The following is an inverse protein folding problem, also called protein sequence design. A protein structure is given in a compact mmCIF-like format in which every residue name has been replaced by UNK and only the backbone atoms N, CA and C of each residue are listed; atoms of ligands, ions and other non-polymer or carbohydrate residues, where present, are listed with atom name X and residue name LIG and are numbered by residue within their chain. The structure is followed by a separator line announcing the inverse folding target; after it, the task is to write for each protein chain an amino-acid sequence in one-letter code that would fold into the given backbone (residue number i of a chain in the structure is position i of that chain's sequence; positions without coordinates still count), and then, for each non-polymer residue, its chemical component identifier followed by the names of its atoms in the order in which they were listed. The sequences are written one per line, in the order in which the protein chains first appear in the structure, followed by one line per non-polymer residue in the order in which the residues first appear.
data_IF_038604308408
#
_entry.id   IF_038604308408
#
_cell.length_a   1.000
_cell.length_b   1.000
_cell.length_c   1.000
_cell.angle_alpha   90.00
_cell.angle_beta   90.00
_cell.angle_gamma   90.00
#
_symmetry.space_group_name_H-M   'P 1'
#
loop_
_entity.id
_entity.type
_entity.pdbx_description
1 polymer ?
#
# COMPACT_ATOMS: atom_id res chain seq x y z
N UNK A 1 -29.94 -9.12 -17.91
CA UNK A 1 -29.52 -10.45 -17.65
C UNK A 1 -28.27 -11.02 -19.23
N UNK A 2 -27.16 -10.65 -18.55
CA UNK A 2 -25.83 -10.95 -19.48
C UNK A 2 -25.65 -12.70 -19.55
N UNK A 3 -25.45 -13.25 -21.07
CA UNK A 3 -25.88 -14.82 -20.99
C UNK A 3 -24.42 -15.14 -20.76
N UNK A 4 -24.44 -16.33 -20.47
CA UNK A 4 -23.71 -16.82 -19.36
C UNK A 4 -22.05 -17.23 -21.18
N UNK A 5 -22.48 -16.56 -21.88
CA UNK A 5 -21.18 -16.59 -22.64
C UNK A 5 -20.09 -15.33 -23.25
N UNK A 6 -20.05 -15.01 -21.67
CA UNK A 6 -19.13 -13.44 -21.64
C UNK A 6 -18.46 -13.73 -20.70
N UNK A 7 -18.20 -14.75 -20.31
CA UNK A 7 -17.14 -15.01 -19.47
C UNK A 7 -15.59 -15.06 -20.07
N UNK A 8 -14.44 -14.66 -19.80
CA UNK A 8 -13.28 -14.36 -19.99
C UNK A 8 -12.83 -15.81 -19.64
N UNK A 9 -12.52 -17.14 -19.86
CA UNK A 9 -12.22 -18.20 -20.24
C UNK A 9 -10.53 -17.86 -19.89
N UNK A 10 -9.80 -18.07 -18.39
CA UNK A 10 -8.36 -18.07 -18.96
C UNK A 10 -8.05 -19.97 -19.04
N UNK A 11 -7.42 -19.43 -19.95
CA UNK A 11 -6.98 -20.86 -20.53
C UNK A 11 -4.96 -21.17 -20.37
N UNK A 12 -4.80 -19.85 -20.18
CA UNK A 12 -2.96 -20.37 -20.02
C UNK A 12 -2.67 -19.12 -19.09
N UNK A 13 -1.72 -18.75 -18.03
CA UNK A 13 -1.06 -17.59 -17.96
C UNK A 13 0.35 -17.99 -17.77
N UNK A 14 1.14 -16.81 -17.70
CA UNK A 14 2.86 -16.57 -17.32
C UNK A 14 2.39 -16.02 -16.05
N UNK A 15 1.42 -15.87 -15.35
CA UNK A 15 1.17 -15.63 -13.96
C UNK A 15 0.69 -16.44 -12.99
N UNK A 16 1.25 -16.68 -11.67
CA UNK A 16 0.36 -17.45 -11.18
C UNK A 16 -0.77 -17.40 -11.26
N UNK A 17 -1.67 -18.60 -11.27
CA UNK A 17 -3.16 -18.49 -10.80
C UNK A 17 -3.58 -19.20 -9.33
N UNK A 18 -4.30 -18.24 -8.92
CA UNK A 18 -5.07 -18.31 -7.66
C UNK A 18 -6.40 -18.77 -7.90
N UNK A 19 -6.95 -19.63 -7.39
CA UNK A 19 -8.28 -20.21 -7.88
C UNK A 19 -8.64 -20.49 -6.33
N UNK A 20 -9.90 -19.75 -6.03
CA UNK A 20 -10.84 -19.50 -4.25
C UNK A 20 -12.05 -20.31 -4.65
N UNK A 21 -11.79 -21.35 -3.43
CA UNK A 21 -13.82 -21.71 -3.91
C UNK A 21 -14.50 -21.88 -2.27
N UNK A 22 -15.71 -21.01 -2.40
CA UNK A 22 -16.06 -21.14 -1.08
C UNK A 22 -17.50 -21.57 -0.90
N UNK A 23 -18.27 -22.43 0.02
CA UNK A 23 -19.45 -22.74 -0.30
C UNK A 23 -20.83 -21.33 0.21
N UNK A 24 -19.51 -20.38 0.59
CA UNK A 24 -21.12 -19.54 1.47
C UNK A 24 -20.69 -18.40 0.12
N UNK A 25 -21.66 -16.61 0.56
CA UNK A 25 -21.21 -15.92 -0.65
C UNK A 25 -20.28 -15.04 0.37
N UNK A 26 -19.19 -14.70 -0.19
CA UNK A 26 -18.40 -13.57 0.24
C UNK A 26 -18.69 -12.51 0.19
N UNK A 27 -18.71 -11.41 1.83
CA UNK A 27 -19.01 -10.37 2.21
C UNK A 27 -18.26 -9.41 2.90
N UNK A 28 -18.33 -8.80 3.36
CA UNK A 28 -17.31 -7.42 3.81
C UNK A 28 -17.78 -7.71 5.40
N UNK A 29 -18.65 -8.62 6.16
CA UNK A 29 -19.90 -8.44 7.52
C UNK A 29 -18.75 -9.72 8.43
N UNK A 30 -18.36 -10.55 7.35
CA UNK A 30 -17.64 -11.83 8.28
C UNK A 30 -16.75 -12.79 7.22
N UNK A 31 -15.68 -13.05 7.76
CA UNK A 31 -14.85 -14.35 7.13
C UNK A 31 -15.97 -15.57 6.98
N UNK A 32 -16.10 -16.14 5.38
CA UNK A 32 -15.90 -17.29 5.56
C UNK A 32 -15.28 -18.33 4.70
N UNK A 33 -15.24 -19.51 5.75
CA UNK A 33 -14.63 -20.86 4.87
C UNK A 33 -14.59 -20.98 3.50
N UNK A 34 -13.23 -21.42 3.20
CA UNK A 34 -12.89 -21.80 1.61
C UNK A 34 -11.70 -22.43 1.54
N UNK A 35 -11.49 -22.97 -0.16
CA UNK A 35 -10.07 -23.57 -0.27
C UNK A 35 -9.39 -22.63 -1.19
N UNK A 36 -8.29 -22.78 -1.03
CA UNK A 36 -7.48 -22.00 -1.68
C UNK A 36 -6.33 -22.85 -2.49
N UNK A 37 -6.07 -22.64 -4.50
CA UNK A 37 -5.07 -23.43 -4.63
C UNK A 37 -4.34 -22.34 -5.54
N UNK A 38 -2.91 -22.26 -5.29
CA UNK A 38 -1.85 -21.69 -5.75
C UNK A 38 -0.87 -21.98 -7.02
N UNK A 39 -1.44 -21.78 -8.45
CA UNK A 39 -0.79 -22.88 -9.25
C UNK A 39 0.56 -21.69 -10.01
N UNK A 40 1.75 -22.37 -9.61
CA UNK A 40 2.82 -21.61 -10.33
C UNK A 40 4.25 -22.65 -10.68
N UNK A 41 4.02 -22.23 -11.57
CA UNK A 41 5.05 -23.18 -12.51
C UNK A 41 6.25 -22.64 -12.93
N UNK A 42 7.61 -21.90 -12.19
CA UNK A 42 8.60 -21.49 -11.90
C UNK A 42 9.21 -20.89 -13.68
N UNK A 43 9.95 -20.50 -14.09
CA UNK A 43 10.53 -20.63 -14.76
C UNK A 43 9.81 -19.88 -16.24
N UNK A 44 10.21 -20.28 -17.55
CA UNK A 44 9.03 -19.95 -18.45
C UNK A 44 7.83 -20.84 -18.90
N UNK A 45 7.25 -21.72 -18.07
CA UNK A 45 6.09 -22.32 -18.19
C UNK A 45 5.06 -21.63 -17.74
N UNK A 46 4.06 -21.97 -18.91
CA UNK A 46 2.72 -21.62 -18.73
C UNK A 46 1.79 -22.21 -17.39
N UNK A 47 1.19 -21.07 -16.69
CA UNK A 47 0.30 -21.96 -15.65
C UNK A 47 -1.23 -22.26 -16.23
N UNK A 48 -1.90 -23.32 -16.07
CA UNK A 48 -3.59 -23.44 -16.53
C UNK A 48 -3.89 -24.02 -14.96
N UNK A 49 -5.31 -23.53 -15.38
CA UNK A 49 -6.43 -23.52 -13.85
C UNK A 49 -6.41 -25.12 -14.04
N UNK A 50 -6.05 -26.32 -15.08
CA UNK A 50 -6.23 -27.53 -14.55
C UNK A 50 -4.79 -27.81 -14.24
N UNK A 51 -3.81 -27.33 -13.89
CA UNK A 51 -2.86 -28.06 -13.22
C UNK A 51 -2.79 -28.14 -11.78
N UNK A 52 -1.85 -28.97 -10.95
CA UNK A 52 -2.11 -29.59 -9.85
C UNK A 52 -1.62 -28.37 -9.15
N UNK A 53 -2.05 -27.92 -8.09
CA UNK A 53 -1.71 -26.86 -7.31
C UNK A 53 -0.51 -27.14 -6.34
N UNK A 54 0.81 -26.38 -6.73
CA UNK A 54 1.57 -26.21 -6.64
C UNK A 54 2.99 -25.55 -5.25
N UNK A 55 1.61 -24.63 -5.18
CA UNK A 55 2.82 -23.27 -4.84
C UNK A 55 1.82 -23.20 -3.22
N UNK A 56 0.43 -23.39 -3.18
CA UNK A 56 -0.35 -23.76 -2.06
C UNK A 56 -1.82 -24.51 -2.35
N UNK A 57 -2.02 -25.17 -1.90
CA UNK A 57 -2.99 -25.69 -1.32
C UNK A 57 -3.66 -26.47 -0.20
N UNK A 58 -4.88 -25.51 0.01
CA UNK A 58 -5.16 -25.41 1.40
C UNK A 58 -6.59 -24.83 2.33
N UNK A 59 -7.09 -24.95 3.18
CA UNK A 59 -7.62 -24.26 3.93
C UNK A 59 -7.36 -22.46 4.01
N UNK A 60 -8.11 -21.72 3.73
CA UNK A 60 -9.01 -20.45 4.06
C UNK A 60 -10.02 -19.73 5.01
N UNK A 61 -9.79 -18.74 5.66
CA UNK A 61 -11.11 -17.87 5.59
C UNK A 61 -10.52 -16.56 5.30
N UNK A 62 -11.75 -16.04 4.22
CA UNK A 62 -11.90 -14.93 3.22
C UNK A 62 -13.15 -13.69 3.55
N UNK A 63 -12.83 -12.88 3.12
CA UNK A 63 -13.65 -11.73 3.18
C UNK A 63 -13.27 -10.32 2.06
N UNK A 64 -14.35 -10.10 1.97
CA UNK A 64 -13.91 -8.31 1.39
C UNK A 64 -13.34 -7.55 2.17
N UNK A 65 -12.49 -6.57 1.54
CA UNK A 65 -11.91 -5.78 2.14
C UNK A 65 -11.72 -4.44 1.48
N UNK A 66 -11.53 -3.32 2.11
CA UNK A 66 -11.33 -2.03 1.64
C UNK A 66 -12.35 -0.80 2.38
N UNK A 67 -12.57 0.61 1.85
CA UNK A 67 -13.72 1.12 2.36
C UNK A 67 -14.13 2.00 0.87
N UNK A 68 -13.61 2.90 0.58
CA UNK A 68 -14.04 3.31 -0.79
C UNK A 68 -13.93 2.11 -1.95
N UNK A 69 -13.13 1.25 -2.08
CA UNK A 69 -12.69 0.58 -3.22
C UNK A 69 -13.98 -0.48 -3.23
N UNK A 70 -14.62 -0.63 -2.31
CA UNK A 70 -15.87 -1.73 -1.83
C UNK A 70 -16.81 -1.70 -3.05
N UNK A 71 -17.25 -0.09 -3.77
CA UNK A 71 -17.97 0.18 -4.27
C UNK A 71 -17.80 -0.10 -6.06
N UNK A 72 -16.71 -0.53 -6.07
CA UNK A 72 -16.03 -0.90 -7.94
C UNK A 72 -16.11 -2.41 -7.70
N UNK A 73 -16.67 -2.94 -8.60
CA UNK A 73 -17.26 -4.34 -9.87
C UNK A 73 -16.38 -5.11 -8.68
N UNK A 74 -14.78 -4.69 -9.04
CA UNK A 74 -13.12 -5.82 -9.29
C UNK A 74 -13.47 -5.67 -7.19
N UNK A 75 -13.90 -6.41 -6.70
CA UNK A 75 -13.43 -6.94 -5.02
C UNK A 75 -11.65 -6.95 -4.60
N UNK A 76 -11.47 -6.22 -3.63
CA UNK A 76 -10.00 -6.77 -2.89
C UNK A 76 -10.61 -7.55 -1.51
N UNK A 77 -9.43 -8.49 -1.78
CA UNK A 77 -9.80 -9.52 -0.37
C UNK A 77 -8.73 -9.71 0.58
N UNK A 78 -9.39 -10.12 1.94
CA UNK A 78 -8.64 -10.13 3.07
C UNK A 78 -8.56 -11.26 2.98
N UNK A 79 -7.54 -12.38 3.77
CA UNK A 79 -7.67 -13.82 3.52
C UNK A 79 -6.77 -14.47 4.76
N UNK A 80 -6.88 -15.36 5.30
CA UNK A 80 -6.05 -16.19 6.22
C UNK A 80 -5.89 -17.70 5.88
N UNK A 81 -4.82 -18.40 5.74
CA UNK A 81 -4.67 -19.69 5.70
C UNK A 81 -4.83 -20.33 7.11
N UNK A 82 -5.29 -21.01 7.19
CA UNK A 82 -5.74 -22.73 8.26
C UNK A 82 -5.49 -23.66 7.68
N UNK A 83 -5.16 -24.01 8.98
CA UNK A 83 -4.95 -25.86 8.91
C UNK A 83 -6.47 -26.33 8.98
N UNK A 84 -6.42 -27.60 9.10
CA UNK A 84 -7.76 -28.27 8.82
C UNK A 84 -9.09 -28.58 9.95
N UNK A 85 -8.55 -27.82 11.03
CA UNK A 85 -9.13 -27.46 12.50
C UNK A 85 -9.40 -25.86 12.13
N UNK A 86 -9.25 -24.72 11.13
CA UNK A 86 -9.76 -24.09 11.29
C UNK A 86 -8.48 -22.57 12.08
N UNK A 87 -7.89 -23.29 12.00
CA UNK A 87 -6.68 -22.48 12.65
C UNK A 87 -5.49 -21.56 11.61
N UNK A 88 -5.33 -20.71 12.56
CA UNK A 88 -4.41 -19.83 11.43
C UNK A 88 -3.56 -21.19 11.15
N UNK A 89 -2.85 -20.64 10.00
CA UNK A 89 -1.62 -22.11 9.89
C UNK A 89 -0.92 -21.22 8.86
N UNK A 90 0.68 -20.36 9.01
CA UNK A 90 1.77 -19.89 8.07
C UNK A 90 1.84 -20.96 7.45
N UNK A 91 1.49 -20.27 6.24
CA UNK A 91 2.03 -20.90 4.62
C UNK A 91 3.30 -19.81 4.12
N UNK A 92 3.98 -19.80 3.23
CA UNK A 92 4.62 -19.94 2.13
C UNK A 92 4.04 -19.67 0.82
N UNK A 93 3.69 -17.92 0.15
CA UNK A 93 2.67 -18.07 -0.66
C UNK A 93 3.68 -17.46 -1.82
N UNK A 94 4.00 -17.50 -3.33
CA UNK A 94 4.54 -17.51 -4.53
C UNK A 94 6.01 -16.47 -3.69
N UNK A 95 7.00 -17.58 -3.18
CA UNK A 95 8.58 -17.28 -2.52
C UNK A 95 7.99 -15.96 -1.57
N UNK A 96 6.95 -16.12 -1.21
CA UNK A 96 6.90 -14.93 -0.27
C UNK A 96 7.45 -15.66 1.57
N UNK A 97 7.65 -14.72 2.59
CA UNK A 97 8.15 -15.69 3.80
C UNK A 97 6.45 -16.06 4.22
N UNK A 98 6.84 -16.95 4.95
CA UNK A 98 5.47 -17.70 5.96
C UNK A 98 4.94 -16.90 7.07
N UNK A 99 3.52 -16.88 6.36
CA UNK A 99 2.16 -15.91 7.32
C UNK A 99 1.41 -16.81 7.18
N UNK A 100 0.21 -16.61 8.05
CA UNK A 100 -1.41 -16.78 8.33
C UNK A 100 -2.48 -15.49 7.33
N UNK A 101 -1.48 -14.15 7.14
CA UNK A 101 -2.23 -13.02 6.77
C UNK A 101 -1.86 -12.75 5.43
N UNK A 102 -2.81 -12.58 4.50
CA UNK A 102 -2.68 -12.25 3.22
C UNK A 102 -4.00 -11.48 2.62
N UNK A 103 -3.34 -10.72 1.86
CA UNK A 103 -4.27 -9.75 0.59
C UNK A 103 -4.29 -9.94 -0.42
N UNK A 104 -5.27 -9.97 -1.75
CA UNK A 104 -5.38 -9.97 -2.56
C UNK A 104 -6.20 -8.56 -3.08
N UNK A 105 -5.39 -7.97 -3.49
CA UNK A 105 -5.38 -6.67 -3.98
C UNK A 105 -5.91 -6.72 -5.51
N UNK A 106 -7.31 -5.75 -5.74
CA UNK A 106 -7.90 -5.83 -6.96
C UNK A 106 -7.71 -4.62 -7.45
N UNK A 107 -6.17 -4.09 -8.32
CA UNK A 107 -6.02 -2.74 -8.85
C UNK A 107 -7.07 -2.41 -10.06
N UNK A 108 -8.22 -1.38 -9.53
CA UNK A 108 -9.68 -1.15 -10.19
C UNK A 108 -9.30 0.15 -11.13
N UNK A 109 -9.10 1.22 -10.48
CA UNK A 109 -9.07 2.72 -10.78
C UNK A 109 -7.55 2.56 -11.22
N UNK A 110 -6.94 1.99 -10.60
CA UNK A 110 -5.25 2.25 -11.36
C UNK A 110 -5.16 1.19 -12.85
N UNK A 111 -5.19 1.70 -13.70
CA UNK A 111 -5.33 0.87 -14.77
C UNK A 111 -4.13 0.59 -15.25
N UNK A 112 -3.01 0.86 -14.46
CA UNK A 112 -1.95 0.23 -15.12
C UNK A 112 -1.99 -0.65 -14.67
N UNK A 113 -2.18 -1.05 -13.26
CA UNK A 113 -2.01 -2.28 -12.78
C UNK A 113 -1.00 -2.15 -11.52
N UNK A 114 -0.15 -1.20 -11.54
CA UNK A 114 1.26 -1.74 -11.40
C UNK A 114 1.45 -0.41 -9.77
N UNK A 115 0.64 0.56 -9.40
CA UNK A 115 1.15 1.63 -8.92
C UNK A 115 1.66 1.39 -7.22
N UNK A 116 0.27 0.55 -6.83
CA UNK A 116 0.93 -0.10 -5.45
C UNK A 116 2.12 -0.80 -5.79
N UNK A 117 2.26 -1.93 -6.53
CA UNK A 117 3.45 -2.99 -6.64
C UNK A 117 4.55 -1.93 -6.76
N UNK A 118 4.94 -0.83 -7.92
CA UNK A 118 5.91 0.06 -7.81
C UNK A 118 6.38 0.54 -6.62
N UNK A 119 5.78 1.26 -5.61
CA UNK A 119 6.28 1.91 -4.97
C UNK A 119 6.51 1.16 -3.32
N UNK A 120 6.16 0.28 -3.35
CA UNK A 120 5.91 -1.12 -2.17
C UNK A 120 7.30 -1.54 -2.58
N UNK A 121 7.71 -2.34 -3.68
CA UNK A 121 8.80 -2.43 -4.42
C UNK A 121 9.81 -1.08 -4.18
N UNK A 122 9.49 -0.11 -4.66
CA UNK A 122 10.88 1.18 -4.48
C UNK A 122 10.93 1.16 -2.85
N UNK A 123 10.14 1.57 -1.79
CA UNK A 123 9.74 1.53 -0.41
C UNK A 123 11.00 0.34 0.05
N UNK A 124 10.89 -0.99 -0.40
CA UNK A 124 11.65 -2.04 0.24
C UNK A 124 13.25 -1.84 -0.18
N UNK A 125 13.68 -1.17 -1.26
CA UNK A 125 14.87 -0.51 -1.64
C UNK A 125 15.44 0.35 -0.45
N UNK A 126 14.12 1.42 -0.10
CA UNK A 126 14.96 2.33 0.90
C UNK A 126 14.55 2.16 2.05
N UNK A 127 13.86 1.16 2.50
CA UNK A 127 12.76 1.14 3.82
C UNK A 127 13.59 -0.14 4.50
N UNK A 128 13.39 -0.08 6.02
CA UNK A 128 13.47 -1.47 6.52
C UNK A 128 12.76 -2.62 6.19
N UNK A 129 11.46 -2.32 5.58
CA UNK A 129 10.65 -3.29 5.31
C UNK A 129 9.19 -2.48 4.06
N UNK A 130 8.53 -3.39 3.60
CA UNK A 130 7.42 -3.30 3.01
C UNK A 130 6.80 -4.04 2.85
N UNK A 131 5.73 -3.66 2.14
CA UNK A 131 4.75 -5.17 2.15
C UNK A 131 5.24 -5.79 0.64
N UNK A 132 5.55 -6.81 0.91
CA UNK A 132 5.74 -7.87 -0.45
C UNK A 132 4.79 -8.22 -1.53
N UNK A 133 5.05 -7.93 -2.75
CA UNK A 133 4.01 -8.41 -3.34
C UNK A 133 4.14 -8.70 -4.71
N UNK A 134 3.04 -9.83 -5.15
CA UNK A 134 2.90 -10.49 -6.55
C UNK A 134 2.26 -10.50 -7.46
N UNK A 135 2.46 -10.32 -8.67
CA UNK A 135 0.93 -10.66 -9.52
C UNK A 135 0.10 -12.19 -9.55
N UNK A 136 -0.67 -12.12 -9.72
CA UNK A 136 -1.48 -13.14 -10.46
C UNK A 136 -2.87 -13.01 -10.64
N UNK A 137 -3.38 -14.13 -11.19
CA UNK A 137 -4.67 -14.26 -12.02
C UNK A 137 -5.28 -14.76 -10.97
N UNK A 138 -6.31 -14.73 -10.38
CA UNK A 138 -7.58 -14.78 -9.44
C UNK A 138 -8.70 -15.41 -10.25
N UNK A 139 -8.87 -16.54 -9.95
CA UNK A 139 -10.16 -17.69 -10.00
C UNK A 139 -11.04 -17.47 -8.62
N UNK A 140 -12.38 -17.23 -8.66
CA UNK A 140 -13.43 -17.10 -7.58
C UNK A 140 -14.49 -18.14 -7.81
N UNK A 141 -14.70 -19.42 -7.25
CA UNK A 141 -16.36 -20.19 -7.53
C UNK A 141 -16.24 -20.33 -9.27
N UNK A 142 -14.98 -20.57 -9.88
CA UNK A 142 -15.40 -20.78 -11.30
C UNK A 142 -15.29 -19.38 -12.57
N UNK A 143 -15.55 -18.32 -11.46
CA UNK A 143 -15.64 -16.96 -12.06
C UNK A 143 -14.07 -16.61 -12.18
N UNK A 144 -13.99 -16.08 -13.40
CA UNK A 144 -12.58 -15.30 -13.30
C UNK A 144 -12.28 -13.81 -12.98
N UNK A 145 -11.14 -13.30 -12.29
CA UNK A 145 -11.30 -12.07 -11.34
C UNK A 145 -10.33 -11.04 -12.42
N UNK A 146 -9.71 -11.03 -12.64
CA UNK A 146 -8.41 -10.57 -13.54
C UNK A 146 -7.28 -10.83 -13.14
N UNK A 147 -6.70 -9.71 -13.24
CA UNK A 147 -5.12 -9.28 -12.51
C UNK A 147 -5.45 -8.84 -11.14
N UNK A 148 -4.73 -9.44 -10.18
CA UNK A 148 -4.48 -9.13 -8.62
C UNK A 148 -3.50 -8.73 -8.38
N UNK A 149 -2.76 -7.85 -7.00
CA UNK A 149 -1.60 -8.48 -6.36
C UNK A 149 -1.60 -8.92 -5.24
N UNK A 150 -1.07 -10.35 -4.83
CA UNK A 150 -1.09 -11.04 -4.21
C UNK A 150 0.76 -10.52 -2.90
N UNK A 151 -0.57 -9.77 -1.53
CA UNK A 151 0.16 -8.61 -0.90
C UNK A 151 0.64 -9.11 0.90
N UNK A 152 1.37 -8.08 1.07
CA UNK A 152 1.54 -9.20 2.62
C UNK A 152 0.66 -8.29 3.63
N UNK A 153 0.13 -8.85 4.84
CA UNK A 153 -0.73 -7.88 5.95
C UNK A 153 0.50 -7.08 6.40
N UNK A 154 0.54 -5.61 6.61
CA UNK A 154 1.52 -5.02 7.73
C UNK A 154 0.78 -5.51 9.28
N UNK A 155 2.30 -6.18 9.85
CA UNK A 155 1.92 -7.27 10.80
C UNK A 155 3.34 -6.95 11.28
N UNK A 156 3.31 -7.27 13.00
CA UNK A 156 4.42 -7.61 13.81
C UNK A 156 5.02 -8.88 13.30
N UNK A 157 6.20 -9.39 12.52
CA UNK A 157 6.60 -10.66 12.06
C UNK A 157 7.61 -10.67 11.88
N UNK A 158 9.21 -11.48 12.12
CA UNK A 158 10.84 -11.33 11.68
C UNK A 158 11.16 -11.02 10.22
N UNK A 159 10.00 -11.36 9.67
CA UNK A 159 10.25 -11.38 8.08
C UNK A 159 9.21 -10.08 7.21
N UNK A 160 8.37 -9.08 8.49
CA UNK A 160 7.74 -8.58 7.61
C UNK A 160 8.02 -6.56 9.26
N UNK A 161 7.41 -6.49 9.58
CA UNK A 161 7.98 -5.18 10.83
C UNK A 161 8.74 -5.99 12.09
N UNK A 162 9.90 -6.23 11.79
CA UNK A 162 10.34 -6.84 12.74
C UNK A 162 10.67 -6.31 13.98
N UNK A 163 10.14 -6.41 14.65
CA UNK A 163 9.69 -6.06 15.76
C UNK A 163 9.16 -6.67 17.20
N UNK A 164 9.91 -6.52 18.33
CA UNK A 164 9.53 -7.59 19.44
C UNK A 164 8.65 -7.69 19.52
N UNK A 165 7.68 -9.18 19.82
CA UNK A 165 6.57 -9.64 19.96
C UNK A 165 6.29 -8.96 21.37
N UNK A 166 4.63 -8.04 21.60
CA UNK A 166 4.47 -7.56 22.75
C UNK A 166 3.58 -8.65 23.21
N UNK A 167 3.29 -9.53 24.21
CA UNK A 167 2.92 -10.32 25.03
C UNK A 167 1.91 -9.47 26.48
N UNK A 168 0.79 -10.23 26.58
CA UNK A 168 0.31 -9.25 27.89
C UNK A 168 0.88 -9.26 29.61
N UNK A 169 1.79 -10.04 29.33
CA UNK A 169 3.02 -10.09 30.54
C UNK A 169 4.04 -9.31 30.02
N UNK A 170 4.20 -8.37 29.22
CA UNK A 170 5.37 -7.41 28.87
C UNK A 170 4.35 -5.81 29.92
N UNK A 171 4.79 -5.76 30.52
CA UNK A 171 4.10 -4.62 31.44
C UNK A 171 4.76 -3.97 32.16
N UNK A 172 6.04 -3.78 32.09
CA UNK A 172 7.42 -2.89 32.60
C UNK A 172 8.38 -2.88 31.54
N UNK A 173 9.51 -1.90 31.82
CA UNK A 173 10.62 -1.76 31.09
C UNK A 173 11.21 -2.84 31.29
N UNK A 174 12.25 -3.10 30.58
CA UNK A 174 12.43 -2.60 29.06
C UNK A 174 11.20 -3.29 27.72
N UNK A 175 10.09 -4.29 28.39
CA UNK A 175 9.36 -4.98 27.47
C UNK A 175 8.64 -4.41 27.26
N UNK A 176 7.46 -3.20 27.62
CA UNK A 176 6.73 -2.64 27.92
C UNK A 176 7.09 -1.28 26.29
N UNK A 177 8.22 -1.18 26.45
CA UNK A 177 9.09 -0.36 25.42
C UNK A 177 8.62 -0.06 24.11
N UNK A 178 8.37 -1.65 23.06
CA UNK A 178 8.12 -1.54 22.15
C UNK A 178 7.29 -2.84 21.51
N UNK A 179 7.27 -3.23 20.50
CA UNK A 179 6.41 -3.78 19.83
C UNK A 179 4.56 -3.59 19.60
N UNK A 180 4.80 -2.23 18.97
CA UNK A 180 3.70 -1.23 18.67
C UNK A 180 4.23 -1.13 17.26
N UNK A 181 2.56 -1.43 16.64
CA UNK A 181 2.72 -0.88 15.26
C UNK A 181 1.01 0.15 15.42
N UNK A 182 1.03 1.64 14.91
CA UNK A 182 -0.15 1.92 15.19
C UNK A 182 0.05 2.83 13.63
N UNK A 183 -1.37 3.33 13.12
CA UNK A 183 -1.60 4.27 11.91
C UNK A 183 -2.21 5.57 12.34
N UNK A 184 -2.71 6.41 11.47
CA UNK A 184 -3.52 7.12 11.27
C UNK A 184 -4.17 6.86 10.13
N UNK A 185 -5.65 6.83 10.60
CA UNK A 185 -6.60 6.85 9.34
C UNK A 185 -8.07 7.08 9.73
N UNK A 186 -8.69 7.10 9.03
CA UNK A 186 -10.16 6.66 9.34
C UNK A 186 -10.65 5.89 10.19
N UNK A 187 -10.88 6.49 11.68
CA UNK A 187 -11.71 5.59 12.61
C UNK A 187 -12.81 5.19 12.31
N UNK A 188 -13.25 4.27 12.44
CA UNK A 188 -14.27 2.67 12.66
C UNK A 188 -15.19 2.08 14.28
N UNK A 189 -15.94 2.25 14.55
CA UNK A 189 -16.82 1.56 15.28
C UNK A 189 -15.83 0.16 15.79
N UNK A 190 -15.32 -0.40 16.87
CA UNK A 190 -14.44 -1.17 17.52
C UNK A 190 -12.83 -0.97 17.35
N UNK A 191 -12.33 -0.18 16.59
CA UNK A 191 -11.14 0.31 16.64
C UNK A 191 -10.21 0.45 17.79
N UNK A 192 -8.95 0.01 18.29
CA UNK A 192 -8.40 0.43 19.14
C UNK A 192 -7.58 2.18 19.30
N UNK A 193 -8.19 3.08 19.48
CA UNK A 193 -7.72 3.94 19.44
C UNK A 193 -7.15 4.58 20.69
N UNK A 194 -5.94 5.40 20.30
CA UNK A 194 -5.18 6.32 21.06
C UNK A 194 -5.30 8.06 20.77
N UNK A 195 -5.47 8.56 21.64
CA UNK A 195 -5.69 9.84 21.77
C UNK A 195 -4.29 11.02 21.88
N UNK A 196 -4.09 11.92 20.49
CA UNK A 196 -3.38 12.71 21.09
C UNK A 196 -3.56 14.01 21.64
N UNK A 197 -3.11 14.45 22.83
CA UNK A 197 -4.07 15.93 23.17
C UNK A 197 -3.10 16.71 22.42
N UNK A 198 -2.16 16.94 22.05
CA UNK A 198 -1.92 18.56 21.45
C UNK A 198 -2.51 18.53 20.37
N UNK A 199 -2.36 17.32 18.84
CA UNK A 199 -2.60 17.34 17.73
C UNK A 199 -3.98 17.18 17.83
N UNK A 200 -4.86 17.18 18.89
CA UNK A 200 -6.45 16.59 18.42
C UNK A 200 -7.02 15.78 18.10
N UNK A 201 -6.40 14.34 18.18
CA UNK A 201 -6.53 13.81 17.43
C UNK A 201 -6.41 12.25 17.33
N UNK A 202 -6.94 11.59 16.94
CA UNK A 202 -6.91 9.65 17.06
C UNK A 202 -6.17 8.93 16.66
N UNK A 203 -5.34 8.22 17.17
CA UNK A 203 -4.65 7.19 16.13
C UNK A 203 -4.69 5.69 16.41
N UNK A 204 -5.06 4.92 15.41
CA UNK A 204 -5.40 3.59 15.62
C UNK A 204 -4.16 2.41 15.69
N UNK A 205 -3.93 1.48 16.71
CA UNK A 205 -3.09 0.75 17.58
C UNK A 205 -3.59 -0.60 16.43
N UNK A 206 -2.70 -0.63 16.03
CA UNK A 206 -2.85 -2.64 14.89
C UNK A 206 -1.70 -3.22 15.56
N UNK A 207 -0.96 -3.34 16.39
CA UNK A 207 -0.87 -3.88 17.19
C UNK A 207 0.44 -3.68 18.62
N UNK A 208 0.14 -4.77 19.43
CA UNK A 208 -0.73 -5.40 19.90
C UNK A 208 -2.03 -5.04 19.42
N UNK A 209 -3.24 -6.25 19.04
CA UNK A 209 -4.50 -6.25 18.52
C UNK A 209 -5.42 -6.31 19.87
N UNK A 210 -6.66 -5.38 19.65
CA UNK A 210 -7.32 -4.95 20.94
C UNK A 210 -7.81 -5.83 22.35
N UNK A 211 -7.24 -7.09 21.55
CA UNK A 211 -8.16 -8.29 22.13
C UNK A 211 -6.88 -8.73 23.43
N UNK A 212 -5.77 -8.21 22.96
CA UNK A 212 -3.91 -8.79 23.12
C UNK A 212 -3.89 -7.54 24.03
N UNK A 213 -3.75 -6.44 23.94
CA UNK A 213 -3.18 -5.16 24.60
C UNK A 213 -3.67 -5.42 25.69
N UNK A 214 -3.26 -4.97 26.36
CA UNK A 214 -3.45 -4.52 28.08
C UNK A 214 -3.43 -2.67 28.55
N UNK A 215 -4.39 -2.59 29.01
CA UNK A 215 -4.42 -1.13 29.71
C UNK A 215 -3.47 -0.63 30.21
N UNK A 216 -2.01 -1.33 30.95
CA UNK A 216 -0.85 -0.68 31.15
C UNK A 216 -0.12 -0.34 29.75
N UNK A 217 -0.17 -1.12 29.32
CA UNK A 217 0.47 -0.93 27.83
C UNK A 217 0.13 -0.01 26.59
N UNK A 218 -1.32 0.44 26.62
CA UNK A 218 -1.80 1.38 25.74
C UNK A 218 -1.70 2.88 26.59
N UNK A 219 -1.76 2.29 27.96
CA UNK A 219 -1.45 3.87 28.89
C UNK A 219 0.32 4.16 28.57
N UNK A 220 1.36 3.11 28.13
CA UNK A 220 2.10 3.46 28.30
C UNK A 220 2.46 4.16 27.21
N UNK A 221 1.53 3.35 26.15
CA UNK A 221 1.93 3.97 24.37
C UNK A 221 1.70 5.32 24.02
N UNK A 222 0.57 5.63 24.71
CA UNK A 222 -0.35 7.15 24.73
C UNK A 222 0.58 7.86 25.66
N UNK A 223 0.96 7.64 26.45
CA UNK A 223 1.73 8.24 27.53
C UNK A 223 3.14 8.53 26.70
N UNK A 224 3.97 7.96 26.15
CA UNK A 224 5.18 8.29 25.08
C UNK A 224 4.84 8.80 23.57
N UNK A 225 3.61 8.75 23.59
CA UNK A 225 3.29 9.45 22.24
C UNK A 225 3.14 10.88 22.44
N UNK A 226 1.96 11.03 23.50
CA UNK A 226 2.12 12.51 23.82
C UNK A 226 3.37 13.14 24.77
N UNK A 227 3.53 12.40 25.05
CA UNK A 227 5.23 13.10 25.46
C UNK A 227 6.19 13.45 23.90
N UNK A 228 6.26 12.78 23.01
CA UNK A 228 6.38 12.55 21.91
C UNK A 228 5.96 13.96 20.80
N UNK A 229 4.52 14.11 20.91
CA UNK A 229 3.61 15.39 20.43
C UNK A 229 3.95 16.68 21.01
N UNK A 230 3.85 16.69 22.01
CA UNK A 230 4.02 18.13 22.95
C UNK A 230 5.75 18.54 22.67
N UNK A 231 6.56 17.54 22.46
CA UNK A 231 7.92 18.33 22.38
C UNK A 231 8.11 18.70 20.96
N UNK A 232 7.37 17.89 19.78
CA UNK A 232 7.76 18.33 18.51
C UNK A 232 6.65 19.83 18.73
N UNK A 233 5.73 19.99 18.91
CA UNK A 233 4.91 21.12 18.56
C UNK A 233 5.57 22.08 19.78
N UNK A 234 6.77 22.38 20.84
CA UNK A 234 6.64 23.37 21.56
C UNK A 234 8.28 23.41 21.74
N UNK A 235 8.89 22.72 21.85
CA UNK A 235 10.54 22.39 22.07
C UNK A 235 10.96 22.45 20.51
N UNK A 236 10.42 21.46 19.45
CA UNK A 236 11.36 20.94 18.21
C UNK A 236 11.95 19.84 18.11
N UNK A 237 12.11 19.30 19.76
CA UNK A 237 13.25 18.69 20.27
C UNK A 237 12.65 16.83 19.66
N UNK A 238 12.26 16.55 18.97
CA UNK A 238 11.58 15.45 17.96
C UNK A 238 12.30 14.17 18.10
N UNK A 239 14.14 14.42 17.99
CA UNK A 239 14.54 13.54 17.56
C UNK A 239 14.91 12.74 18.33
N UNK A 240 14.85 12.98 19.46
CA UNK A 240 14.96 12.32 21.04
C UNK A 240 13.69 10.92 20.55
N UNK A 241 12.74 11.00 20.21
CA UNK A 241 11.35 10.09 20.33
C UNK A 241 11.67 9.39 19.05
N UNK A 242 11.94 10.10 17.44
CA UNK A 242 11.68 9.41 16.17
C UNK A 242 12.70 9.36 15.44
N UNK A 243 13.01 8.21 14.53
CA UNK A 243 14.19 8.09 13.68
C UNK A 243 14.01 9.21 12.39
N UNK A 244 14.27 10.01 12.30
CA UNK A 244 14.35 11.60 11.68
C UNK A 244 14.50 10.88 10.32
N UNK A 245 15.52 9.96 9.66
CA UNK A 245 15.45 9.14 8.50
C UNK A 245 14.32 8.58 8.07
N UNK A 246 13.61 7.60 9.07
CA UNK A 246 12.21 6.73 8.70
C UNK A 246 11.39 7.97 7.87
N UNK A 247 11.29 9.28 8.62
CA UNK A 247 10.13 10.03 8.40
C UNK A 247 10.93 11.05 7.54
N UNK A 248 12.06 11.34 6.81
CA UNK A 248 12.48 11.72 5.48
C UNK A 248 12.07 10.68 4.61
N UNK A 249 12.44 9.42 4.74
CA UNK A 249 11.84 8.71 3.67
C UNK A 249 10.35 8.78 3.44
N UNK A 250 9.32 8.45 4.20
CA UNK A 250 8.47 8.29 4.22
C UNK A 250 7.82 9.58 3.43
N UNK A 251 8.54 10.69 3.55
CA UNK A 251 7.90 12.49 3.32
C UNK A 251 8.72 12.50 1.64
N UNK A 252 9.71 11.56 1.22
CA UNK A 252 9.92 11.39 -0.08
C UNK A 252 9.09 10.62 -0.88
N UNK A 253 9.03 9.59 -0.48
CA UNK A 253 7.80 8.56 -1.06
C UNK A 253 6.63 9.10 -1.22
N UNK A 254 6.20 9.15 -0.32
CA UNK A 254 4.78 10.44 -0.56
C UNK A 254 4.69 11.44 -1.31
N UNK A 255 5.73 12.45 -1.27
CA UNK A 255 6.11 13.42 -2.19
C UNK A 255 6.09 13.33 -3.56
N UNK A 256 7.32 12.41 -3.76
CA UNK A 256 7.31 11.54 -4.97
C UNK A 256 6.44 10.67 -5.61
N UNK A 257 5.67 10.04 -5.07
CA UNK A 257 4.35 9.52 -5.65
C UNK A 257 2.92 10.34 -5.91
N UNK A 258 3.06 11.69 -4.86
CA UNK A 258 1.95 12.56 -4.86
C UNK A 258 0.64 11.64 -4.28
N UNK A 259 1.40 10.97 -3.40
CA UNK A 259 -0.11 10.22 -2.89
C UNK A 259 -0.90 10.78 -2.21
N UNK A 260 -2.17 11.04 -2.40
CA UNK A 260 -3.45 11.91 -2.40
C UNK A 260 -4.09 11.77 -0.66
N UNK A 261 -3.71 10.58 -0.59
CA UNK A 261 -3.88 9.60 1.02
C UNK A 261 -2.70 10.01 2.08
N UNK A 262 -1.77 10.55 2.03
CA UNK A 262 -0.35 10.27 2.13
C UNK A 262 -0.64 11.84 3.39
N UNK A 263 -0.11 11.10 4.36
CA UNK A 263 0.39 12.31 6.10
C UNK A 263 -1.11 11.78 6.81
N UNK A 264 -2.31 12.32 5.40
CA UNK A 264 -3.42 12.00 6.67
C UNK A 264 -4.11 10.54 6.88
N UNK A 265 -4.16 9.63 6.10
CA UNK A 265 -4.67 8.40 5.91
C UNK A 265 -3.81 7.15 5.39
N UNK A 266 -3.94 6.20 6.07
CA UNK A 266 -3.16 4.74 5.85
C UNK A 266 -1.19 5.27 6.21
N UNK A 267 -1.57 6.35 6.80
CA UNK A 267 -0.17 6.63 7.30
C UNK A 267 0.55 5.45 8.42
N UNK A 268 1.26 4.58 8.55
CA UNK A 268 1.64 3.58 9.22
C UNK A 268 3.03 4.16 9.96
N UNK A 269 3.33 3.82 11.38
CA UNK A 269 4.44 3.71 12.09
C UNK A 269 4.29 2.84 13.23
N UNK A 270 5.81 2.35 13.70
CA UNK A 270 6.23 1.28 14.29
C UNK A 270 7.31 1.74 15.33
N UNK A 271 6.70 0.73 16.65
CA UNK A 271 8.28 1.22 17.48
C UNK A 271 8.47 0.12 18.25
N UNK A 272 10.02 -0.24 18.06
CA UNK A 272 10.78 -1.31 18.34
C UNK A 272 10.95 -1.17 20.23
N UNK A 273 11.33 -2.25 21.03
CA UNK A 273 11.91 -1.94 22.32
C UNK A 273 13.64 -1.39 22.00
N UNK A 274 13.23 -0.42 23.62
CA UNK A 274 14.04 0.39 23.54
C UNK A 274 14.90 1.70 22.33
N UNK A 275 14.07 1.74 21.21
CA UNK A 275 14.29 2.04 20.18
C UNK A 275 13.20 3.15 19.39
N UNK A 276 13.60 4.34 18.55
CA UNK A 276 12.68 5.19 18.14
C UNK A 276 11.44 4.95 17.36
N UNK A 277 10.97 5.92 17.73
CA UNK A 277 9.54 5.58 16.31
C UNK A 277 9.70 5.45 15.06
N UNK A 278 9.54 4.90 14.53
CA UNK A 278 9.85 4.88 12.44
C UNK A 278 8.26 5.08 12.41
N UNK A 279 8.81 6.14 11.03
CA UNK A 279 7.68 6.49 9.51
C UNK A 279 7.71 5.19 9.08
N UNK A 280 6.47 4.51 8.75
CA UNK A 280 6.19 3.07 8.11
C UNK A 280 5.63 1.81 8.55
N UNK A 281 5.46 0.82 7.76
CA UNK A 281 6.06 0.52 6.39
C UNK A 281 4.66 1.51 5.03
N UNK A 282 5.01 2.07 3.83
CA UNK A 282 4.10 2.34 2.89
C UNK A 282 2.59 1.20 3.02
N UNK A 283 1.28 2.14 2.90
CA UNK A 283 0.46 1.16 2.38
C UNK A 283 -0.53 2.15 1.86
N UNK A 284 -1.33 1.53 0.75
CA UNK A 284 -2.28 2.38 -0.09
C UNK A 284 -2.17 3.19 -1.05
N UNK A 285 -1.15 2.70 -2.17
CA UNK A 285 -0.37 4.08 -2.97
C UNK A 285 -1.30 3.88 -4.45
N UNK A 286 -3.07 3.31 -4.46
CA UNK A 286 -3.31 3.16 -5.85
C UNK A 286 -3.87 4.70 -6.31
N UNK A 287 -4.34 5.99 -5.48
CA UNK A 287 -4.42 6.90 -5.76
C UNK A 287 -2.99 8.02 -5.68
N UNK A 288 -2.33 7.56 -6.49
CA UNK A 288 -0.76 8.37 -6.41
C UNK A 288 -0.02 8.40 -8.25
N UNK A 289 1.19 8.83 -8.14
CA UNK A 289 1.39 8.70 -9.47
C UNK A 289 1.07 9.25 -11.04
N UNK A 290 -0.10 10.06 -10.38
CA UNK A 290 -0.91 10.91 -11.13
C UNK A 290 -2.49 10.30 -11.34
N UNK A 291 -2.46 8.97 -10.97
CA UNK A 291 -3.89 8.85 -10.68
C UNK A 291 -5.11 9.30 -9.86
N UNK A 292 -4.99 10.41 -9.22
CA UNK A 292 -6.51 11.28 -8.83
C UNK A 292 -7.08 12.37 -9.51
N UNK A 293 -8.20 12.65 -9.62
CA UNK A 293 -8.58 13.99 -10.35
C UNK A 293 -8.68 15.62 -9.38
N UNK A 294 -8.49 14.69 -8.07
CA UNK A 294 -8.71 15.73 -6.85
C UNK A 294 -7.03 16.11 -6.24
N UNK A 295 -6.90 17.19 -5.59
CA UNK A 295 -5.74 17.48 -4.62
C UNK A 295 -4.50 17.40 -5.50
N UNK A 296 -4.75 17.96 -6.76
CA UNK A 296 -4.02 17.89 -7.61
C UNK A 296 -3.15 16.94 -7.67
N UNK A 297 -3.78 16.12 -7.59
CA UNK A 297 -3.08 14.51 -7.88
C UNK A 297 -2.41 14.09 -9.22
N UNK A 298 -2.99 14.42 -10.38
CA UNK A 298 -2.70 14.44 -11.67
C UNK A 298 -1.74 15.30 -12.25
N UNK A 299 -1.58 16.26 -11.48
CA UNK A 299 -0.18 17.41 -11.36
C UNK A 299 1.37 17.09 -10.72
N UNK A 300 2.25 16.38 -11.90
CA UNK A 300 3.44 16.23 -11.40
C UNK A 300 4.09 17.34 -10.88
N UNK A 301 3.65 18.37 -10.75
CA UNK A 301 4.32 19.77 -9.87
C UNK A 301 4.06 20.02 -8.75
N UNK A 302 4.31 21.15 -7.58
CA UNK A 302 3.89 21.04 -6.65
C UNK A 302 3.97 19.90 -5.74
N UNK A 303 4.06 20.50 -4.49
CA UNK A 303 4.43 19.44 -3.34
C UNK A 303 2.90 19.32 -3.21
N UNK A 304 2.36 18.09 -2.45
CA UNK A 304 1.25 18.08 -1.79
C UNK A 304 1.08 18.14 -0.28
N UNK A 305 1.80 18.08 0.38
CA UNK A 305 1.97 18.79 2.02
C UNK A 305 1.11 20.17 1.70
N UNK A 306 1.44 21.14 0.87
CA UNK A 306 0.28 22.63 1.58
C UNK A 306 -1.12 22.40 1.01
N UNK A 307 -1.29 21.08 0.07
CA UNK A 307 -2.72 21.25 -0.18
C UNK A 307 -3.45 20.64 0.80
N UNK A 308 -3.64 20.17 2.10
CA UNK A 308 -4.12 19.52 2.67
C UNK A 308 -3.67 20.74 4.48
N UNK A 309 -4.80 20.16 5.23
CA UNK A 309 -4.57 21.23 6.16
C UNK A 309 -3.23 20.80 7.07
N UNK A 310 -2.72 21.55 8.10
CA UNK A 310 -1.86 21.44 9.13
C UNK A 310 -2.06 19.85 9.97
N UNK A 311 -3.76 20.10 10.43
CA UNK A 311 -4.12 18.97 11.45
C UNK A 311 -3.77 17.58 10.68
N UNK A 312 -4.62 17.85 8.85
CA UNK A 312 -4.07 16.62 8.39
C UNK A 312 -2.76 15.91 8.32
N UNK A 313 -1.85 17.28 7.88
CA UNK A 313 -0.64 16.81 7.88
C UNK A 313 0.23 16.14 9.00
N UNK A 314 -0.34 16.65 10.32
CA UNK A 314 0.11 16.29 11.43
C UNK A 314 1.40 16.52 12.28
N UNK A 315 2.31 15.55 12.62
CA UNK A 315 3.61 15.25 12.66
C UNK A 315 4.17 16.34 11.62
N UNK A 316 4.38 15.68 10.61
CA UNK A 316 5.12 16.04 9.28
C UNK A 316 5.04 17.98 8.86
N UNK A 317 4.15 18.53 9.90
CA UNK A 317 4.50 19.90 9.46
C UNK A 317 4.94 19.87 10.16
N UNK A 318 5.31 20.60 11.53
CA UNK A 318 6.50 20.64 12.38
C UNK A 318 7.81 20.40 11.80
N UNK A 319 8.11 19.09 11.58
CA UNK A 319 9.30 18.39 10.77
C UNK A 319 9.69 19.06 9.71
N UNK A 320 8.35 19.66 8.61
CA UNK A 320 8.68 20.05 7.76
C UNK A 320 9.15 21.62 7.35
N UNK A 321 8.75 22.07 8.67
CA UNK A 321 9.29 23.46 9.09
C UNK A 321 10.02 23.21 9.49
N UNK A 322 11.26 22.34 9.64
CA UNK A 322 12.76 22.43 10.52
C UNK A 322 13.79 22.24 9.30
N UNK A 323 14.30 23.16 9.23
CA UNK A 323 15.75 22.92 8.45
C UNK A 323 16.18 21.94 8.45
N UNK A 324 16.53 21.70 9.68
CA UNK A 324 17.45 20.79 9.72
C UNK A 324 17.09 19.20 9.31
N UNK A 325 15.45 18.96 8.97
CA UNK A 325 15.03 17.55 8.68
C UNK A 325 14.97 18.27 7.48
N UNK A 326 14.61 19.08 6.48
CA UNK A 326 15.00 19.39 4.97
C UNK A 326 15.85 19.38 4.60
N UNK A 327 16.82 19.32 5.09
CA UNK A 327 18.57 19.52 4.90
C UNK A 327 18.76 17.91 4.88
N UNK A 328 18.35 17.28 5.67
CA UNK A 328 18.40 15.55 6.07
C UNK A 328 18.03 15.01 4.98
N UNK A 329 16.64 15.45 4.57
CA UNK A 329 15.68 14.76 3.50
C UNK A 329 16.06 14.77 2.10
N UNK A 330 16.54 16.64 2.04
CA UNK A 330 17.69 16.95 0.62
C UNK A 330 18.96 16.03 0.07
N UNK A 331 19.71 15.56 1.44
CA UNK A 331 20.70 14.46 1.63
C UNK A 331 20.16 13.46 0.92
N UNK A 332 19.40 13.13 1.78
CA UNK A 332 19.04 11.38 1.58
C UNK A 332 18.41 11.16 0.13
N UNK A 333 17.65 12.18 0.02
CA UNK A 333 16.90 12.60 -1.54
C UNK A 333 18.12 12.34 -2.60
N UNK A 334 19.13 13.10 -2.78
CA UNK A 334 20.29 13.30 -3.47
C UNK A 334 20.99 11.57 -3.75
N UNK A 335 20.88 10.89 -2.27
CA UNK A 335 21.36 9.19 -2.19
C UNK A 335 20.96 8.60 -2.95
N UNK A 336 19.24 8.71 -2.83
CA UNK A 336 18.29 7.94 -3.52
C UNK A 336 18.36 7.84 -4.90
N UNK A 337 18.35 9.29 -5.38
CA UNK A 337 18.67 9.45 -6.92
C UNK A 337 19.56 8.63 -7.64
N UNK A 338 20.51 8.62 -6.74
CA UNK A 338 21.83 7.66 -7.56
C UNK A 338 21.13 6.10 -7.38
N UNK A 339 20.96 5.39 -6.91
CA UNK A 339 20.33 4.52 -6.53
C UNK A 339 18.83 3.91 -6.94
N UNK A 340 18.00 3.94 -6.29
CA UNK A 340 16.39 3.21 -6.24
C UNK A 340 15.29 4.43 -6.68
N UNK A 341 15.77 5.85 -6.96
CA UNK A 341 15.03 6.34 -7.29
C UNK A 341 15.57 7.12 -8.46
N UNK A 342 16.13 6.40 -9.19
CA UNK A 342 17.00 7.06 -10.23
C UNK A 342 15.94 6.50 -11.28
N UNK A 343 16.03 7.47 -12.45
CA UNK A 343 14.97 7.41 -13.90
C UNK A 343 14.94 6.00 -14.27
N UNK A 344 16.25 5.77 -14.52
CA UNK A 344 16.41 4.30 -15.38
C UNK A 344 16.01 3.00 -14.78
N UNK A 345 16.42 3.24 -13.28
CA UNK A 345 15.81 2.22 -12.85
C UNK A 345 14.20 2.10 -12.57
N UNK A 346 13.82 3.01 -11.82
CA UNK A 346 12.63 3.13 -12.29
C UNK A 346 11.31 2.66 -13.66
N UNK A 347 11.89 3.17 -14.38
CA UNK A 347 11.87 2.72 -15.63
C UNK A 347 11.78 1.13 -16.34
N UNK A 348 12.97 0.38 -15.95
CA UNK A 348 13.35 -0.36 -15.66
C UNK A 348 12.48 -1.56 -15.20
N UNK A 349 11.87 -1.00 -13.82
CA UNK A 349 10.92 -1.89 -13.32
C UNK A 349 9.67 -1.86 -14.24
N UNK A 350 8.98 -0.76 -14.37
CA UNK A 350 7.43 -0.73 -15.03
C UNK A 350 7.88 -1.30 -16.81
N UNK A 351 8.91 -1.73 -17.31
CA UNK A 351 9.12 -2.49 -18.64
C UNK A 351 9.29 -3.51 -18.23
N UNK A 352 9.76 -4.26 -17.11
CA UNK A 352 9.96 -5.08 -16.80
C UNK A 352 8.55 -5.60 -16.43
N UNK A 353 7.63 -5.25 -15.64
CA UNK A 353 6.11 -5.93 -15.57
C UNK A 353 5.67 -5.14 -16.76
N UNK A 354 5.56 -4.27 -17.00
CA UNK A 354 4.84 -3.95 -18.63
C UNK A 354 4.93 -5.25 -19.65
N UNK A 355 5.60 -5.88 -20.21
CA UNK A 355 5.97 -7.05 -20.48
C UNK A 355 5.32 -8.04 -20.00
N UNK A 356 5.62 -8.18 -18.74
CA UNK A 356 4.98 -9.31 -17.42
C UNK A 356 3.79 -9.66 -17.89
N UNK A 357 2.81 -8.43 -17.62
CA UNK A 357 1.25 -8.49 -18.16
C UNK A 357 0.73 -8.05 -19.08
N UNK A 358 1.68 -7.58 -20.09
CA UNK A 358 1.07 -7.82 -21.41
C UNK A 358 0.57 -9.04 -21.75
N UNK A 359 -0.20 -9.96 -21.18
CA UNK A 359 -1.30 -11.32 -22.03
C UNK A 359 -2.04 -11.09 -20.90
N UNK A 360 -1.93 -11.08 -19.13
CA UNK A 360 -3.09 -10.64 -18.18
C UNK A 360 -3.65 -9.54 -18.42
N UNK A 361 -3.50 -8.57 -18.51
CA UNK A 361 -3.63 -7.07 -18.85
C UNK A 361 -5.03 -7.59 -19.78
N UNK A 362 -5.45 -7.75 -21.48
CA UNK A 362 -5.66 -7.84 -21.73
C UNK A 362 -7.03 -9.01 -21.47
N UNK A 363 -6.67 -9.96 -20.66
CA UNK A 363 -7.54 -10.49 -20.30
C UNK A 363 -8.26 -9.76 -19.27
N UNK A 364 -7.72 -9.20 -18.19
CA UNK A 364 -8.45 -8.33 -17.19
C UNK A 364 -9.30 -6.94 -17.77
N UNK A 365 -9.19 -6.23 -18.79
CA UNK A 365 -9.98 -5.21 -19.34
C UNK A 365 -10.82 -5.62 -20.28
N UNK A 366 -10.78 -6.93 -20.91
CA UNK A 366 -11.66 -8.00 -21.41
C UNK A 366 -12.82 -8.17 -20.90
N UNK A 367 -12.76 -8.26 -19.45
CA UNK A 367 -13.47 -8.64 -18.38
C UNK A 367 -13.94 -7.61 -17.95
N UNK A 368 -13.32 -6.19 -17.66
CA UNK A 368 -13.58 -4.90 -16.94
C UNK A 368 -13.99 -3.83 -18.18
N UNK A 369 -13.80 -3.88 -18.94
CA UNK A 369 -14.16 -2.63 -19.87
C UNK A 369 -13.97 -1.13 -19.85
N UNK A 370 -12.90 -0.90 -19.08
CA UNK A 370 -12.67 -0.03 -18.20
C UNK A 370 -11.50 1.29 -18.87
N UNK A 371 -11.08 0.52 -19.93
CA UNK A 371 -9.93 1.43 -20.62
C UNK A 371 -10.78 2.48 -21.57
N UNK A 372 -9.90 3.76 -21.57
CA UNK A 372 -10.87 4.90 -22.22
C UNK A 372 -12.06 4.97 -21.64
N UNK A 373 -12.56 4.56 -20.49
CA UNK A 373 -13.81 5.20 -19.40
C UNK A 373 -13.15 5.60 -18.36
N UNK A 374 -14.27 6.50 -18.04
CA UNK A 374 -13.80 6.97 -16.01
C UNK A 374 -13.92 6.38 -15.36
N UNK A 375 -13.29 5.98 -14.59
CA UNK A 375 -13.72 5.30 -13.62
C UNK A 375 -12.56 6.42 -12.63
N UNK A 376 -13.69 6.70 -11.29
CA UNK A 376 -13.48 7.36 -10.01
C UNK A 376 -12.17 6.93 -9.51
N UNK A 377 -11.09 7.77 -8.93
CA UNK A 377 -11.11 9.12 -9.50
C UNK A 377 -9.87 9.45 -10.46
N UNK A 378 -9.84 8.78 -12.09
CA UNK A 378 -9.00 9.08 -12.66
C UNK A 378 -9.24 10.52 -13.64
N UNK A 379 -8.14 10.94 -13.96
CA UNK A 379 -7.96 12.24 -14.65
C UNK A 379 -8.53 12.15 -16.04
N UNK A 380 -8.46 13.37 -16.53
CA UNK A 380 -8.77 13.66 -18.26
C UNK A 380 -9.17 13.16 -18.56
N UNK A 381 -10.97 12.95 -17.95
CA UNK A 381 -12.14 12.46 -18.87
C UNK A 381 -13.50 13.70 -18.36
N UNK A 382 -14.42 13.79 -19.16
CA UNK A 382 -15.23 14.51 -18.91
C UNK A 382 -15.69 14.68 -17.44
N UNK A 383 -15.67 13.95 -16.70
CA UNK A 383 -16.04 13.82 -15.44
C UNK A 383 -15.43 13.76 -14.21
N UNK A 384 -13.76 14.21 -14.91
CA UNK A 384 -12.86 14.07 -13.97
C UNK A 384 -13.12 15.68 -13.05
N UNK A 385 -12.61 15.16 -11.98
CA UNK A 385 -12.97 17.21 -11.15
C UNK A 385 -14.40 17.41 -10.80
N UNK A 386 -15.46 16.48 -10.55
CA UNK A 386 -16.97 16.41 -10.24
C UNK A 386 -16.94 16.99 -8.83
N UNK A 387 -15.91 16.73 -8.00
CA UNK A 387 -16.25 17.36 -6.71
C UNK A 387 -15.55 18.99 -6.42
N UNK A 388 -15.47 19.73 -7.58
CA UNK A 388 -15.17 21.25 -8.01
C UNK A 388 -13.47 21.26 -8.14
N UNK A 389 -12.37 20.55 -8.07
CA UNK A 389 -11.21 20.10 -8.55
C UNK A 389 -11.04 20.72 -9.75
N UNK A 390 -10.09 21.70 -10.54
CA UNK A 390 -9.93 22.08 -11.65
C UNK A 390 -8.97 20.83 -12.54
N UNK A 391 -9.44 19.98 -11.97
CA UNK A 391 -8.50 17.99 -13.05
C UNK A 391 -8.75 18.55 -13.97
N UNK A 392 -7.81 17.99 -15.58
CA UNK A 392 -7.89 17.70 -16.48
C UNK A 392 -9.16 17.03 -17.20
N UNK A 393 -10.21 17.45 -17.85
CA UNK A 393 -11.33 16.93 -18.71
C UNK A 393 -11.44 16.11 -19.89
N UNK A 394 -10.14 16.54 -20.69
CA UNK A 394 -9.73 15.65 -21.75
C UNK A 394 -8.27 14.77 -21.61
N UNK A 395 -7.70 14.00 -22.91
CA UNK A 395 -6.48 13.71 -22.61
C UNK A 395 -6.30 12.33 -22.34
N UNK A 396 -7.38 11.79 -21.32
CA UNK A 396 -7.41 10.57 -20.80
C UNK A 396 -6.64 9.55 -21.78
N UNK A 397 -5.69 8.52 -21.39
CA UNK A 397 -5.03 7.06 -22.04
C UNK A 397 -6.15 6.45 -22.62
N UNK A 398 -6.51 5.67 -23.68
CA UNK A 398 -7.53 5.45 -24.20
C UNK A 398 -7.08 3.37 -24.45
N UNK A 399 -5.68 3.13 -24.19
CA UNK A 399 -5.05 2.01 -24.13
C UNK A 399 -4.42 1.73 -23.37
N UNK A 400 -4.29 0.65 -22.43
CA UNK A 400 -3.53 0.03 -21.69
C UNK A 400 -1.89 0.92 -21.91
N UNK A 401 -1.13 0.59 -22.95
CA UNK A 401 -0.01 0.99 -23.15
C UNK A 401 0.17 2.72 -22.92
N UNK A 402 -1.03 3.65 -23.29
CA UNK A 402 -1.14 5.05 -23.42
C UNK A 402 -1.26 5.48 -21.53
N UNK A 403 -1.57 4.12 -20.80
CA UNK A 403 -1.79 4.55 -19.56
C UNK A 403 -0.20 4.02 -19.03
N UNK A 404 0.64 3.11 -19.26
CA UNK A 404 2.11 3.10 -19.25
C UNK A 404 3.06 4.23 -19.23
N UNK A 405 2.61 5.00 -20.94
CA UNK A 405 3.27 6.22 -20.80
C UNK A 405 3.16 7.17 -20.27
N UNK A 406 1.79 7.16 -19.76
CA UNK A 406 1.28 8.31 -18.69
C UNK A 406 1.85 8.16 -17.49
N UNK A 407 2.07 7.13 -16.89
CA UNK A 407 2.80 6.78 -15.87
C UNK A 407 4.08 7.31 -15.99
N UNK A 408 4.50 6.55 -16.83
CA UNK A 408 6.32 7.34 -16.92
C UNK A 408 6.23 8.63 -17.14
N UNK A 409 5.62 9.11 -17.84
CA UNK A 409 5.68 10.85 -18.35
C UNK A 409 5.57 11.32 -16.97
N UNK A 410 4.56 11.01 -16.05
CA UNK A 410 4.35 11.35 -14.50
C UNK A 410 5.59 11.51 -13.90
N UNK A 411 6.33 10.14 -13.54
CA UNK A 411 7.33 10.03 -13.01
C UNK A 411 8.54 11.06 -13.58
N UNK A 412 8.69 10.74 -14.55
CA UNK A 412 10.12 11.49 -15.08
C UNK A 412 9.72 13.30 -14.71
N UNK A 413 8.61 13.91 -15.02
CA UNK A 413 8.22 15.18 -14.95
C UNK A 413 8.38 15.27 -13.00
N UNK A 414 7.99 14.50 -12.41
CA UNK A 414 7.87 14.46 -11.02
C UNK A 414 9.42 14.46 -10.38
N UNK A 415 10.23 13.81 -10.64
CA UNK A 415 11.37 13.61 -10.75
C UNK A 415 12.47 14.90 -10.95
N UNK A 416 12.04 15.38 -12.11
CA UNK A 416 12.69 16.57 -12.76
C UNK A 416 12.68 17.99 -11.63
N UNK A 417 10.84 18.09 -11.53
CA UNK A 417 10.30 18.84 -10.42
C UNK A 417 11.12 19.26 -9.60
N UNK A 418 11.08 18.08 -8.39
CA UNK A 418 11.84 17.40 -7.02
C UNK A 418 13.43 18.07 -7.22
N UNK A 419 13.82 16.77 -7.88
CA UNK A 419 15.29 17.33 -8.20
C UNK A 419 15.90 18.88 -8.12
N UNK A 420 14.96 19.88 -9.16
CA UNK A 420 14.90 21.50 -9.11
C UNK A 420 14.48 21.94 -7.86
N UNK A 421 13.74 21.57 -6.92
CA UNK A 421 13.11 22.21 -5.46
C UNK A 421 14.59 21.71 -4.75
N UNK A 422 15.06 20.51 -4.88
CA UNK A 422 16.02 20.13 -3.62
C UNK A 422 17.79 21.20 -4.56
N UNK A 423 17.16 21.73 -5.27
CA UNK A 423 18.84 22.08 -5.75
C UNK A 423 19.69 21.21 -6.32
N UNK A 424 18.91 19.73 -7.21
CA UNK A 424 19.86 19.24 -8.18
C UNK A 424 20.05 19.83 -9.32
N UNK A 425 20.95 20.67 -9.74
CA UNK A 425 21.02 21.08 -11.36
C UNK A 425 21.27 19.41 -12.08
N UNK A 426 20.68 19.31 -12.65
CA UNK A 426 20.44 17.85 -13.63
C UNK A 426 21.74 17.16 -13.61
N UNK A 427 21.54 16.18 -12.79
CA UNK A 427 22.12 14.82 -13.11
C UNK A 427 21.92 14.38 -14.16
N UNK A 428 23.05 14.24 -15.03
CA UNK A 428 22.54 13.84 -16.49
C UNK A 428 21.56 12.18 -16.84
N UNK A 429 20.96 12.29 -17.56
CA UNK A 429 20.40 11.01 -18.07
C UNK A 429 21.31 9.97 -18.13
#
# INVERSE_FOLDING_TARGET
KKSKTDFVNLQESNLPIVVVSTNEEISSDRRVGGHMGIIWNKGNEKNTPSDTYNDYDGQIAIEYRGHSSLEFPKKSYRLETQDQNGMNLNARILDMPADDDWILYAPYSDKTLMRNFLVYTLAAEINDYAPRVRFCELIVNDDYKGVYVMTEKIKENNDRVDIAELTSQDTAEPEITGGYIFRKDWTASGDNLLYLNYSQLDLIINEPRQEEITARQQSWLTGHLNAFDQQLHTTGEYANYVDVNSFAENFILVELAKNIDGYRLSTYFHKDRGEKIKAGPVWDYNLSLGNADYNNGWDPEGWYYPLISEHELFWFKEMIDDTSFMDSTITRWKQLRKGPLSMHHIYSLIDHWSQQLQEAQRRNFSRYGILGSYVWPNPGYPESGSFGYNSPTSGAPQTWEEEIAALKNFIQKRLEWMDKQFGLTRLMA
#
